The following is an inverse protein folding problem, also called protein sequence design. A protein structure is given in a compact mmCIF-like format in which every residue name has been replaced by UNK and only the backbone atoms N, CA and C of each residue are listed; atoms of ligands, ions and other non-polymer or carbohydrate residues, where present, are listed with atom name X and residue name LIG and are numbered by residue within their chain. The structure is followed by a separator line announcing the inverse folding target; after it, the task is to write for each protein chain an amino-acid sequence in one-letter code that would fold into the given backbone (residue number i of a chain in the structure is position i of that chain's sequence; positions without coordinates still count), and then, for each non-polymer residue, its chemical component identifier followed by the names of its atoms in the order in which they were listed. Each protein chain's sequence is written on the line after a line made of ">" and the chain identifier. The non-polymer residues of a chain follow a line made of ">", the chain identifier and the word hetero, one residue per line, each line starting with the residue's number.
data_IF_918252511321
#
_entry.id   IF_918252511321
#
_cell.length_a   1.000
_cell.length_b   1.000
_cell.length_c   1.000
_cell.angle_alpha   90.00
_cell.angle_beta   90.00
_cell.angle_gamma   90.00
#
_symmetry.space_group_name_H-M   'P 1'
#
loop_
_entity.id
_entity.type
_entity.pdbx_description
1 polymer ?
#
# COMPACT_ATOMS: atom_id res chain seq x y z
N UNK A 1 2.16 -12.33 1.41
CA UNK A 1 2.29 -12.63 0.20
C UNK A 1 3.47 -13.97 0.21
N UNK A 2 4.68 -13.62 0.04
CA UNK A 2 6.19 -14.54 0.33
C UNK A 2 6.08 -15.91 1.24
N UNK A 3 5.81 -15.55 2.67
CA UNK A 3 5.63 -16.60 3.48
C UNK A 3 4.44 -17.89 2.93
N UNK A 4 3.63 -17.64 2.39
CA UNK A 4 2.34 -18.07 1.60
C UNK A 4 3.01 -19.09 0.70
N UNK A 5 3.70 -18.27 -0.69
CA UNK A 5 3.77 -19.16 -1.77
C UNK A 5 5.13 -20.28 -0.83
N UNK A 6 6.13 -19.47 0.43
CA UNK A 6 7.31 -20.12 0.70
C UNK A 6 6.65 -21.48 1.13
N UNK A 7 5.33 -21.37 2.12
CA UNK A 7 4.20 -22.77 2.27
C UNK A 7 3.69 -23.67 1.50
N UNK A 8 3.86 -22.84 0.40
CA UNK A 8 3.07 -23.55 -0.76
C UNK A 8 3.66 -24.68 -1.57
N UNK A 9 5.58 -24.17 -1.80
CA UNK A 9 6.40 -24.60 -1.92
C UNK A 9 6.91 -26.02 -1.28
N UNK A 10 6.92 -25.45 0.38
CA UNK A 10 7.45 -26.22 1.30
C UNK A 10 6.63 -27.55 1.08
N UNK A 11 5.04 -27.59 1.29
CA UNK A 11 4.32 -28.43 0.91
C UNK A 11 4.14 -29.35 -0.57
N UNK A 12 4.72 -28.43 -1.54
CA UNK A 12 5.02 -29.70 -2.84
C UNK A 12 6.45 -29.77 -2.56
N UNK A 13 7.06 -30.17 -1.50
CA UNK A 13 8.41 -30.87 -1.15
C UNK A 13 9.69 -30.25 -2.51
N UNK A 14 9.31 -28.96 -2.82
CA UNK A 14 10.31 -28.00 -3.62
C UNK A 14 10.51 -29.33 -5.16
N UNK A 15 9.40 -29.95 -5.40
CA UNK A 15 8.96 -30.50 -6.73
C UNK A 15 9.54 -29.55 -8.15
N UNK A 16 8.94 -28.58 -7.80
CA UNK A 16 8.54 -28.03 -8.64
C UNK A 16 9.27 -26.19 -8.90
N UNK A 17 9.35 -25.87 -7.38
CA UNK A 17 9.79 -24.78 -7.24
C UNK A 17 11.45 -24.71 -6.29
N UNK A 18 12.71 -24.74 -7.41
CA UNK A 18 13.52 -25.21 -6.49
C UNK A 18 14.30 -23.68 -5.68
N UNK A 19 15.42 -23.79 -5.17
CA UNK A 19 16.00 -22.77 -4.35
C UNK A 19 16.23 -21.75 -5.19
N UNK A 20 16.61 -21.56 -6.65
CA UNK A 20 16.69 -20.81 -7.43
C UNK A 20 15.61 -19.96 -7.67
N UNK A 21 14.79 -20.06 -7.67
CA UNK A 21 12.75 -19.57 -7.62
C UNK A 21 13.01 -19.07 -6.25
N UNK A 22 13.08 -19.55 -5.20
CA UNK A 22 12.99 -19.00 -3.54
C UNK A 22 13.96 -17.52 -4.12
N UNK A 23 14.98 -17.81 -3.93
CA UNK A 23 15.99 -16.67 -3.68
C UNK A 23 15.57 -15.58 -4.65
N UNK A 24 15.11 -16.24 -5.98
CA UNK A 24 14.42 -14.94 -6.79
C UNK A 24 13.48 -13.93 -6.36
N UNK A 25 12.49 -14.61 -6.02
CA UNK A 25 11.00 -14.51 -4.74
C UNK A 25 11.42 -13.44 -3.47
N UNK A 26 12.61 -14.42 -2.72
CA UNK A 26 12.91 -13.29 -1.64
C UNK A 26 13.51 -11.76 -2.22
N UNK A 27 14.41 -11.76 -3.24
CA UNK A 27 14.72 -10.66 -3.62
C UNK A 27 13.95 -9.66 -4.03
N UNK A 28 13.00 -10.07 -5.14
CA UNK A 28 11.20 -9.44 -5.04
C UNK A 28 10.87 -8.65 -4.26
N UNK A 29 10.71 -9.58 -3.15
CA UNK A 29 10.04 -9.50 -1.86
C UNK A 29 10.92 -8.56 -1.13
N UNK A 30 12.13 -7.92 -0.90
CA UNK A 30 13.03 -7.13 -0.71
C UNK A 30 12.92 -6.10 -1.43
N UNK A 31 12.90 -5.86 -2.70
CA UNK A 31 13.00 -5.03 -3.32
C UNK A 31 11.08 -4.24 -3.61
N UNK A 32 10.24 -5.16 -3.46
CA UNK A 32 9.15 -4.66 -2.66
C UNK A 32 8.78 -3.91 -1.51
N UNK A 33 9.74 -4.65 -0.30
CA UNK A 33 9.60 -4.02 0.84
C UNK A 33 10.50 -2.56 0.64
N UNK A 34 11.45 -1.86 0.19
CA UNK A 34 12.16 -1.16 -0.11
C UNK A 34 11.14 0.26 -1.16
N UNK A 35 10.64 -0.66 -2.19
CA UNK A 35 9.58 -0.03 -2.82
C UNK A 35 8.46 0.42 -2.05
N UNK A 36 7.94 -0.38 -1.05
CA UNK A 36 7.00 -0.05 -0.04
C UNK A 36 7.05 1.32 0.93
N UNK A 37 8.15 1.09 1.31
CA UNK A 37 9.36 2.11 2.30
C UNK A 37 9.51 3.42 1.43
N UNK A 38 9.74 3.43 0.52
CA UNK A 38 9.79 4.21 -0.60
C UNK A 38 8.94 5.11 -1.30
N UNK A 39 7.69 4.32 -1.35
CA UNK A 39 6.68 5.17 -1.66
C UNK A 39 5.72 5.30 -0.33
N UNK A 40 5.47 5.02 0.58
CA UNK A 40 5.41 5.33 1.66
C UNK A 40 5.96 6.85 2.28
N UNK A 41 7.34 6.44 2.40
CA UNK A 41 7.78 7.54 2.71
C UNK A 41 8.03 8.85 1.60
N UNK A 42 7.95 8.68 0.12
CA UNK A 42 7.68 9.79 -0.87
C UNK A 42 6.48 10.00 -0.91
N UNK A 43 5.47 9.23 -1.01
CA UNK A 43 4.24 9.74 -0.66
C UNK A 43 3.93 10.54 0.04
N UNK A 44 4.11 10.44 2.02
CA UNK A 44 3.92 10.73 2.40
C UNK A 44 4.36 12.40 2.77
N UNK A 45 6.09 12.64 2.28
CA UNK A 45 6.16 13.40 2.14
C UNK A 45 6.00 14.71 1.17
N UNK A 46 6.03 14.22 -0.07
CA UNK A 46 5.76 14.90 -1.48
C UNK A 46 4.54 15.56 -0.85
N UNK A 47 3.12 15.27 0.22
CA UNK A 47 1.92 15.66 -0.30
C UNK A 47 1.77 17.13 0.75
N UNK A 48 2.89 17.48 0.95
CA UNK A 48 2.58 18.63 2.25
C UNK A 48 2.06 18.51 3.77
N UNK A 49 1.22 17.13 3.83
CA UNK A 49 0.64 16.96 5.07
C UNK A 49 0.81 16.83 6.05
N UNK A 50 0.09 17.95 7.54
CA UNK A 50 0.30 18.50 8.62
C UNK A 50 0.10 17.03 8.91
N UNK A 51 0.85 16.80 9.97
CA UNK A 51 0.56 15.49 11.54
C UNK A 51 -0.57 15.72 11.60
N UNK A 52 -1.59 16.67 11.85
CA UNK A 52 -3.20 16.32 11.72
C UNK A 52 -3.73 15.86 11.08
N UNK A 53 -3.23 16.15 9.84
CA UNK A 53 -4.30 15.57 8.46
C UNK A 53 -3.78 14.22 8.06
N UNK A 54 -2.17 13.60 8.85
CA UNK A 54 -1.86 12.11 8.58
C UNK A 54 -2.83 11.72 9.52
N UNK A 55 -3.45 11.77 10.97
CA UNK A 55 -3.88 11.17 11.76
C UNK A 55 -5.14 11.18 11.35
N UNK A 56 -5.74 12.22 11.18
CA UNK A 56 -6.84 12.39 10.27
C UNK A 56 -7.56 11.49 9.30
N UNK A 57 -6.36 11.20 8.55
CA UNK A 57 -6.54 9.85 7.70
C UNK A 57 -6.59 8.68 8.29
N UNK A 58 -5.56 8.36 9.39
CA UNK A 58 -5.91 7.17 10.04
C UNK A 58 -7.22 6.80 10.00
N UNK A 59 -7.50 7.52 11.10
CA UNK A 59 -8.81 7.85 12.45
C UNK A 59 -10.07 7.85 10.91
N UNK A 60 -9.42 8.40 10.38
CA UNK A 60 -10.97 8.35 8.81
C UNK A 60 -10.65 7.08 8.14
N UNK A 61 -9.67 6.81 8.51
CA UNK A 61 -9.49 4.44 7.49
C UNK A 61 -10.33 3.91 8.61
N UNK A 62 -9.70 3.90 9.90
CA UNK A 62 -10.24 3.06 10.42
C UNK A 62 -11.99 3.04 10.72
N UNK A 63 -12.29 4.30 10.75
CA UNK A 63 -14.10 4.71 11.13
C UNK A 63 -14.46 4.77 9.20
N UNK A 64 -13.89 4.90 8.31
CA UNK A 64 -14.40 3.96 7.04
C UNK A 64 -14.51 2.76 6.92
N UNK A 65 -13.54 1.87 7.48
CA UNK A 65 -13.99 0.09 7.28
C UNK A 65 -14.88 0.12 7.98
N UNK A 66 -15.90 0.54 8.74
CA UNK A 66 -16.98 0.07 9.20
C UNK A 66 -18.15 0.51 8.39
N UNK A 67 -17.63 1.74 7.35
CA UNK A 67 -19.08 2.18 6.21
C UNK A 67 -18.87 1.53 4.66
N UNK A 68 -17.92 0.49 4.75
CA UNK A 68 -17.95 -0.28 3.41
C UNK A 68 -18.95 -0.46 2.48
N UNK A 69 -18.54 -0.18 1.13
CA UNK A 69 -17.67 0.23 0.66
C UNK A 69 -16.94 1.55 0.32
N UNK A 70 -18.34 2.37 0.73
CA UNK A 70 -18.10 4.02 0.38
C UNK A 70 -17.12 4.23 1.52
N UNK A 71 -16.94 4.42 2.20
CA UNK A 71 -16.07 4.44 3.81
C UNK A 71 -14.29 3.90 3.86
N UNK A 72 -14.51 3.23 2.83
CA UNK A 72 -13.02 3.14 2.78
C UNK A 72 -12.08 4.02 2.27
N UNK A 73 -12.98 4.71 0.94
CA UNK A 73 -12.35 5.78 0.13
C UNK A 73 -12.64 7.07 0.39
N UNK A 74 -13.89 7.15 1.21
CA UNK A 74 -14.19 8.67 1.40
C UNK A 74 -13.45 8.85 3.20
N UNK A 75 -13.56 7.65 3.77
CA UNK A 75 -13.03 7.62 5.51
C UNK A 75 -11.67 8.68 5.11
N UNK A 76 -10.64 7.62 4.67
CA UNK A 76 -9.27 8.62 4.86
C UNK A 76 -9.16 10.09 3.99
N UNK A 77 -9.61 10.25 3.11
CA UNK A 77 -10.05 11.78 2.37
C UNK A 77 -10.40 12.76 3.55
N UNK A 78 -11.94 12.44 3.61
CA UNK A 78 -12.68 13.33 4.99
C UNK A 78 -11.98 13.65 6.06
N UNK A 79 -11.32 12.27 6.67
CA UNK A 79 -10.18 12.46 7.52
C UNK A 79 -9.15 13.40 7.86
N UNK A 80 -8.47 13.13 6.34
CA UNK A 80 -7.16 14.53 6.13
C UNK A 80 -7.66 15.64 5.86
N UNK A 81 -8.72 16.15 5.15
CA UNK A 81 -9.75 17.20 5.69
C UNK A 81 -9.73 17.85 6.17
N UNK A 82 -10.28 17.35 7.50
CA UNK A 82 -10.68 17.70 8.54
C UNK A 82 -10.03 17.91 9.11
N UNK A 83 -8.54 17.13 9.41
CA UNK A 83 -7.16 16.84 10.44
C UNK A 83 -6.83 18.38 9.65
N UNK A 84 -6.63 18.30 8.12
CA UNK A 84 -5.83 19.62 7.70
C UNK A 84 -6.63 20.90 8.13
N UNK A 85 -7.91 21.31 7.64
CA UNK A 85 -8.42 21.69 8.41
C UNK A 85 -8.69 22.72 9.56
N UNK A 86 -8.13 21.57 10.71
CA UNK A 86 -8.65 21.91 11.73
C UNK A 86 -7.20 22.14 12.16
N UNK A 87 -5.74 22.27 11.58
CA UNK A 87 -4.88 22.48 11.83
C UNK A 87 -4.08 24.56 11.28
N UNK A 88 -4.57 24.44 10.06
CA UNK A 88 -4.40 25.54 9.03
C UNK A 88 -5.57 26.47 9.19
N UNK A 89 -6.60 26.11 9.48
CA UNK A 89 -8.23 26.90 9.02
C UNK A 89 -8.10 27.15 7.46
N UNK A 90 -7.68 27.12 6.51
CA UNK A 90 -7.83 27.42 5.05
C UNK A 90 -8.72 26.13 4.56
N UNK A 91 -10.14 26.63 3.87
CA UNK A 91 -10.20 25.58 3.05
C UNK A 91 -9.83 25.25 1.84
N UNK A 92 -9.02 26.42 1.04
CA UNK A 92 -8.66 25.85 -0.41
C UNK A 92 -7.04 25.12 0.08
N UNK A 93 -6.69 25.28 1.20
CA UNK A 93 -5.46 24.15 1.12
C UNK A 93 -5.58 22.80 1.46
N UNK A 94 -6.90 22.78 2.96
CA UNK A 94 -7.11 22.04 3.21
C UNK A 94 -7.57 20.61 2.17
N UNK A 95 -8.25 21.30 1.17
CA UNK A 95 -8.75 20.35 -0.04
C UNK A 95 -8.16 19.69 -1.10
N UNK A 96 -6.86 20.66 -1.71
CA UNK A 96 -5.63 20.34 -1.87
C UNK A 96 -4.92 19.31 -1.18
N UNK A 97 -4.29 19.64 0.08
CA UNK A 97 -4.28 18.49 0.90
C UNK A 97 -4.81 17.09 1.13
N UNK A 98 -5.71 17.38 1.36
CA UNK A 98 -6.69 16.20 1.04
C UNK A 98 -6.87 15.53 -0.08
N UNK A 99 -6.86 15.92 -1.23
CA UNK A 99 -6.98 15.50 -2.14
C UNK A 99 -5.38 14.58 -2.86
N UNK A 100 -4.74 15.36 -2.13
CA UNK A 100 -2.80 15.00 -2.25
C UNK A 100 -2.70 13.44 -1.51
N UNK A 101 -3.32 13.69 -0.40
CA UNK A 101 -2.91 12.45 0.56
C UNK A 101 -3.60 10.98 0.16
N UNK A 102 -4.77 11.53 -0.32
CA UNK A 102 -6.31 10.39 -1.27
C UNK A 102 -5.49 9.87 -2.48
N UNK A 103 -5.05 10.60 -3.12
CA UNK A 103 -4.06 10.18 -4.52
C UNK A 103 -3.26 9.79 -4.17
N UNK A 104 -2.18 10.03 -3.11
CA UNK A 104 -1.10 9.35 -2.32
C UNK A 104 -1.62 7.89 -1.70
N UNK A 105 -2.60 7.53 -1.65
CA UNK A 105 -3.08 6.23 -0.76
C UNK A 105 -3.14 5.54 -1.97
N UNK A 106 -3.99 6.24 -3.14
CA UNK A 106 -4.00 5.47 -4.09
C UNK A 106 -3.15 4.41 -4.92
N UNK A 107 -2.21 5.59 -5.21
CA UNK A 107 -0.68 5.53 -6.24
C UNK A 107 -0.29 4.21 -5.14
N UNK A 108 -0.24 4.42 -3.56
CA UNK A 108 0.43 3.27 -3.00
C UNK A 108 -0.16 1.63 -2.94
N UNK A 109 -1.31 2.08 -2.94
CA UNK A 109 -2.29 1.01 -3.52
C UNK A 109 -2.19 0.22 -5.10
N UNK A 110 -1.98 0.88 -5.64
CA UNK A 110 -1.78 0.37 -7.03
C UNK A 110 -0.22 -0.14 -7.41
N UNK A 111 0.92 0.75 -6.68
CA UNK A 111 2.26 0.03 -6.74
C UNK A 111 2.34 -1.03 -6.57
N UNK A 112 0.88 -1.26 -5.05
CA UNK A 112 1.01 -2.50 -4.38
C UNK A 112 0.36 -3.96 -4.99
N UNK A 113 -0.58 -3.45 -5.58
CA UNK A 113 -1.01 -4.33 -6.40
C UNK A 113 -0.13 -5.03 -7.82
N UNK A 114 0.28 -4.15 -8.16
CA UNK A 114 1.26 -4.01 -9.26
C UNK A 114 2.52 -5.33 -8.38
N UNK A 115 2.79 -5.53 -7.59
CA UNK A 115 3.94 -5.63 -6.99
C UNK A 115 3.21 -7.16 -6.70
N UNK A 116 1.95 -7.84 -6.04
CA UNK A 116 1.40 -8.54 -5.93
C UNK A 116 1.09 -9.42 -7.22
N UNK A 117 1.07 -8.87 -8.27
CA UNK A 117 0.59 -9.51 -9.83
C UNK A 117 1.93 -9.89 -10.09
N UNK A 118 3.31 -9.47 -10.06
CA UNK A 118 4.02 -9.76 -10.63
C UNK A 118 5.44 -10.84 -10.07
N UNK A 119 4.74 -11.22 -8.74
CA UNK A 119 5.01 -12.26 -8.00
C UNK A 119 4.19 -13.69 -7.69
N UNK A 120 3.28 -13.12 -8.03
CA UNK A 120 2.30 -13.83 -8.80
C UNK A 120 2.48 -14.96 -9.72
N UNK A 121 2.75 -14.01 -10.80
CA UNK A 121 3.18 -14.08 -12.30
C UNK A 121 4.53 -15.19 -12.28
N UNK A 122 5.57 -15.01 -11.69
CA UNK A 122 6.87 -15.20 -11.34
C UNK A 122 6.60 -16.43 -10.47
N UNK A 123 6.04 -17.06 -9.08
CA UNK A 123 5.45 -18.13 -9.23
C UNK A 123 4.80 -18.71 -10.07
N UNK A 124 3.65 -18.82 -10.95
CA UNK A 124 3.50 -19.36 -12.01
C UNK A 124 4.26 -19.56 -13.08
N UNK A 125 4.78 -18.85 -13.18
CA UNK A 125 5.64 -18.91 -14.64
C UNK A 125 7.16 -20.31 -13.77
N UNK A 126 7.17 -20.21 -12.51
CA UNK A 126 8.35 -21.26 -11.74
C UNK A 126 7.51 -22.34 -11.99
N UNK A 127 6.09 -22.90 -11.54
CA UNK A 127 5.47 -24.00 -11.62
C UNK A 127 5.29 -24.54 -12.69
N UNK A 128 4.86 -23.65 -14.00
CA UNK A 128 4.42 -24.46 -15.06
C UNK A 128 5.70 -25.13 -15.92
N UNK A 129 6.93 -24.52 -15.73
CA UNK A 129 8.34 -25.12 -16.44
C UNK A 129 9.28 -25.69 -15.77
#
# INVERSE_FOLDING_TARGET
>A
MFIGLLLAAWADGFVHVGWPTLVALGVLTLLSLLVDVLATVVGAQRVGASRKALWGTFVGSIVGLFFMPIGLFAGPLIGALLGEYWHTRELGRSTRVGLATWLGILLGLALKLAVVIAMLGLFAFAWFL
#
